data_IF_639489168546
#
_entry.id   IF_639489168546
#
_cell.length_a   1.000
_cell.length_b   1.000
_cell.length_c   1.000
_cell.angle_alpha   90.00
_cell.angle_beta   90.00
_cell.angle_gamma   90.00
#
_symmetry.space_group_name_H-M   'P 1'
#
loop_
_entity.id
_entity.type
_entity.pdbx_description
1 polymer ?
#
# COMPACT_ATOMS: atom_id res chain seq x y z
N UNK A 1 14.40 -18.53 22.73
CA UNK A 1 14.98 -17.51 23.37
C UNK A 1 14.52 -15.83 22.86
N UNK A 2 13.74 -14.92 23.08
CA UNK A 2 12.89 -13.99 23.02
C UNK A 2 12.57 -12.73 24.23
N UNK A 3 13.63 -12.38 24.25
CA UNK A 3 13.22 -11.33 25.24
C UNK A 3 14.23 -10.08 25.04
N UNK A 4 12.42 -9.17 24.94
CA UNK A 4 12.35 -7.78 25.11
C UNK A 4 13.55 -6.64 24.10
N UNK A 5 12.83 -5.80 23.47
CA UNK A 5 13.73 -4.15 23.59
C UNK A 5 12.45 -3.25 22.82
N UNK A 6 11.84 -2.55 23.48
CA UNK A 6 10.69 -1.54 23.42
C UNK A 6 11.39 -0.68 24.51
N UNK A 7 12.40 0.22 24.44
CA UNK A 7 12.32 1.87 24.87
C UNK A 7 13.82 1.97 24.71
N UNK A 8 13.53 3.32 23.55
CA UNK A 8 14.05 4.52 24.15
C UNK A 8 13.57 5.61 23.17
N UNK A 9 13.70 7.16 23.82
CA UNK A 9 13.43 8.28 23.07
C UNK A 9 14.42 8.70 21.91
N UNK A 10 13.65 9.78 21.35
CA UNK A 10 13.99 10.87 20.99
C UNK A 10 15.40 10.89 19.92
N UNK A 11 15.23 11.42 19.09
CA UNK A 11 17.00 12.15 18.38
C UNK A 11 16.56 11.48 16.88
N UNK A 12 16.70 12.84 16.20
CA UNK A 12 17.21 12.55 14.89
C UNK A 12 18.73 12.44 14.58
N UNK A 13 18.91 11.13 13.66
CA UNK A 13 20.49 11.56 12.81
C UNK A 13 20.74 9.77 12.52
N UNK A 14 21.27 9.54 11.54
CA UNK A 14 21.98 8.11 10.61
C UNK A 14 21.41 7.46 10.75
N UNK A 15 20.42 6.89 9.51
CA UNK A 15 20.84 5.49 9.12
C UNK A 15 21.89 5.05 8.45
N UNK A 16 22.92 4.42 9.57
CA UNK A 16 23.87 3.59 8.91
C UNK A 16 22.87 2.61 8.63
N UNK A 17 23.69 1.92 7.82
CA UNK A 17 23.57 0.42 7.08
C UNK A 17 22.96 -1.07 7.60
N UNK A 18 22.67 -0.83 8.76
CA UNK A 18 21.87 -1.88 9.40
C UNK A 18 20.16 -1.74 9.04
N UNK A 19 20.51 -2.62 7.79
CA UNK A 19 19.59 -2.56 6.38
C UNK A 19 18.52 -1.77 6.77
N UNK A 20 18.06 -0.84 5.37
CA UNK A 20 16.83 -0.82 5.05
C UNK A 20 15.82 -1.42 5.28
N UNK A 21 16.42 -2.70 4.53
CA UNK A 21 15.58 -4.12 4.58
C UNK A 21 14.84 -4.50 5.89
N UNK A 22 15.43 -4.09 7.45
CA UNK A 22 15.14 -4.17 8.59
C UNK A 22 14.29 -2.94 9.24
N UNK A 23 14.26 -1.85 8.43
CA UNK A 23 13.70 -0.98 9.30
C UNK A 23 12.34 -1.01 8.32
N UNK A 24 12.14 -1.05 6.81
CA UNK A 24 10.91 -1.74 5.95
C UNK A 24 10.23 -3.10 6.53
N UNK A 25 11.33 -3.59 7.08
CA UNK A 25 10.11 -4.68 7.33
C UNK A 25 9.41 -4.26 9.02
N UNK A 26 9.90 -3.14 9.81
CA UNK A 26 9.35 -2.93 10.84
C UNK A 26 7.96 -2.01 10.40
N UNK A 27 7.99 -1.49 9.32
CA UNK A 27 7.37 -0.68 9.07
C UNK A 27 5.82 -1.52 7.93
N UNK A 28 6.19 -2.97 8.13
CA UNK A 28 5.30 -4.20 7.61
C UNK A 28 4.12 -4.72 8.80
N UNK A 29 3.24 -3.81 8.97
CA UNK A 29 1.80 -4.36 10.06
C UNK A 29 1.64 -5.57 8.99
N UNK A 30 2.37 -6.73 9.83
CA UNK A 30 1.54 -8.08 8.96
C UNK A 30 -0.59 -8.11 9.99
N UNK A 31 -1.23 -8.02 9.24
CA UNK A 31 -2.59 -8.05 9.67
C UNK A 31 -3.04 -9.59 9.52
N UNK A 32 -3.26 -10.39 10.21
CA UNK A 32 -3.22 -11.63 10.68
C UNK A 32 -2.44 -12.89 10.45
N UNK A 33 -2.11 -13.72 11.58
CA UNK A 33 -1.30 -14.74 10.75
C UNK A 33 -2.16 -16.14 12.20
N UNK A 34 -3.17 -16.33 11.47
CA UNK A 34 -3.54 -17.77 12.07
C UNK A 34 -3.46 -18.76 10.76
N UNK A 35 -2.40 -19.52 10.75
CA UNK A 35 -2.17 -20.81 10.45
C UNK A 35 -3.68 -21.76 9.77
N UNK A 36 -3.72 -21.71 8.46
CA UNK A 36 -4.46 -23.40 7.76
C UNK A 36 -5.37 -22.81 6.53
N UNK A 37 -4.49 -22.23 6.00
CA UNK A 37 -4.77 -22.87 4.29
C UNK A 37 -3.37 -21.42 3.71
N UNK A 38 -1.62 -21.76 3.04
CA UNK A 38 -1.03 -21.00 2.83
C UNK A 38 -1.00 -21.20 1.56
N UNK A 39 -2.53 -19.70 0.86
CA UNK A 39 -2.69 -19.55 -0.34
C UNK A 39 -1.60 -18.88 -1.03
N UNK A 40 -1.03 -19.64 -2.43
CA UNK A 40 -0.07 -19.05 -3.25
C UNK A 40 -0.63 -17.25 -3.29
N UNK A 41 -1.44 -17.21 -2.96
CA UNK A 41 -1.54 -15.49 -2.95
C UNK A 41 -1.39 -14.70 -1.76
N UNK A 42 -1.14 -13.37 -2.03
CA UNK A 42 -1.56 -12.53 -0.72
C UNK A 42 -2.07 -10.95 -1.21
N UNK A 43 -2.64 -10.37 -0.81
CA UNK A 43 -2.87 -9.25 -1.04
C UNK A 43 -1.97 -8.05 -0.49
N UNK A 44 -1.80 -7.14 -1.05
CA UNK A 44 -1.08 -5.71 -0.23
C UNK A 44 -1.93 -4.86 -0.44
N UNK A 45 -2.58 -4.13 0.59
CA UNK A 45 -3.83 -3.39 0.44
C UNK A 45 -3.04 -1.96 0.86
N UNK A 46 -2.49 -0.90 -0.25
CA UNK A 46 -2.30 0.45 0.03
C UNK A 46 -3.43 1.89 0.42
N UNK A 47 -3.23 1.91 1.67
CA UNK A 47 -4.03 2.83 2.37
C UNK A 47 -3.83 4.42 1.99
N UNK A 48 -4.95 5.09 1.74
CA UNK A 48 -4.76 6.48 1.59
C UNK A 48 -4.20 7.08 2.60
N UNK A 49 -3.77 8.34 2.30
CA UNK A 49 -3.19 9.40 2.94
C UNK A 49 -3.16 9.56 4.79
N UNK A 50 -4.02 8.62 5.44
CA UNK A 50 -4.58 8.31 6.52
C UNK A 50 -4.02 7.50 7.11
N UNK A 51 -3.42 6.38 6.52
CA UNK A 51 -1.99 5.23 6.22
C UNK A 51 -3.13 4.10 7.10
N UNK A 52 -1.62 3.17 7.23
CA UNK A 52 -2.14 1.97 8.03
C UNK A 52 -2.47 1.80 9.05
N UNK A 53 -2.46 3.10 9.90
CA UNK A 53 -3.21 2.95 11.21
C UNK A 53 -4.77 3.43 11.57
N UNK A 54 -5.21 3.44 10.36
CA UNK A 54 -6.69 3.91 10.42
C UNK A 54 -7.52 2.41 10.64
N UNK A 55 -8.51 2.65 11.59
CA UNK A 55 -8.89 1.81 11.52
C UNK A 55 -9.99 0.78 10.35
N UNK A 56 -10.56 2.18 9.37
CA UNK A 56 -11.23 1.42 8.40
C UNK A 56 -10.28 0.51 7.42
N UNK A 57 -8.84 0.91 7.65
CA UNK A 57 -7.79 0.75 6.59
C UNK A 57 -7.69 -0.85 7.07
N UNK A 58 -7.75 -1.00 8.38
CA UNK A 58 -7.30 -2.17 9.08
C UNK A 58 -8.51 -3.36 8.97
N UNK A 59 -9.75 -2.69 9.19
CA UNK A 59 -11.10 -3.27 9.06
C UNK A 59 -11.45 -4.15 7.29
N UNK A 60 -10.54 -3.25 6.68
CA UNK A 60 -10.68 -3.70 5.23
C UNK A 60 -9.74 -4.58 5.09
N UNK A 61 -8.52 -4.41 5.47
CA UNK A 61 -7.21 -5.82 5.35
C UNK A 61 -8.13 -7.28 6.24
N UNK A 62 -8.26 -6.95 7.53
CA UNK A 62 -9.11 -8.33 8.18
C UNK A 62 -10.29 -8.85 7.32
N UNK A 63 -11.36 -8.33 6.49
CA UNK A 63 -12.51 -9.36 5.51
C UNK A 63 -11.77 -9.06 4.35
N UNK A 64 -10.50 -8.74 3.89
CA UNK A 64 -9.76 -9.23 3.26
C UNK A 64 -9.06 -11.10 3.16
N UNK A 65 -8.67 -10.81 4.77
CA UNK A 65 -7.55 -11.88 5.35
C UNK A 65 -8.69 -12.69 5.50
N UNK A 66 -10.18 -12.58 6.09
CA UNK A 66 -11.34 -13.54 6.03
C UNK A 66 -11.37 -14.49 5.30
N UNK A 67 -11.31 -14.05 4.17
CA UNK A 67 -11.35 -14.91 2.82
C UNK A 67 -10.54 -15.43 2.17
N UNK A 68 -9.40 -16.05 3.15
CA UNK A 68 -8.37 -16.68 3.06
C UNK A 68 -7.19 -16.24 2.24
N UNK A 69 -7.28 -14.72 1.92
CA UNK A 69 -5.57 -14.56 1.99
C UNK A 69 -4.70 -13.76 2.96
N UNK A 70 -3.30 -14.32 2.61
CA UNK A 70 -2.33 -13.10 3.76
C UNK A 70 -2.49 -11.88 3.12
N UNK A 71 -2.99 -10.51 4.36
CA UNK A 71 -2.89 -9.27 3.75
C UNK A 71 -2.03 -8.76 4.29
N UNK A 72 -1.90 -7.85 3.72
CA UNK A 72 -0.40 -6.84 4.24
C UNK A 72 -0.77 -5.36 3.98
N UNK A 73 -0.59 -4.40 4.83
CA UNK A 73 -0.64 -3.22 5.13
C UNK A 73 0.45 -2.28 5.18
N UNK A 74 1.23 -2.32 4.55
CA UNK A 74 2.76 -1.61 4.34
C UNK A 74 2.10 -0.06 5.18
N UNK A 75 3.37 0.72 6.01
CA UNK A 75 3.45 1.86 6.08
C UNK A 75 3.98 2.83 4.75
N UNK A 76 3.23 3.40 3.83
CA UNK A 76 3.48 3.69 3.04
C UNK A 76 3.92 5.23 3.22
N UNK A 77 3.75 6.11 4.60
CA UNK A 77 4.78 7.02 5.33
C UNK A 77 5.39 7.59 6.28
N UNK A 78 5.91 6.12 6.35
CA UNK A 78 7.37 5.68 7.43
C UNK A 78 6.87 6.53 9.15
N UNK A 79 5.44 6.35 9.28
CA UNK A 79 4.98 6.63 10.59
C UNK A 79 4.48 8.50 11.08
N UNK A 80 4.76 8.68 9.43
CA UNK A 80 3.93 10.02 9.39
C UNK A 80 2.80 10.48 8.15
N UNK A 81 1.47 9.38 8.55
CA UNK A 81 0.40 9.80 7.73
C UNK A 81 -0.34 11.13 8.28
N UNK A 82 -1.31 11.51 7.34
CA UNK A 82 -2.01 12.33 7.87
C UNK A 82 -3.06 12.05 9.01
N UNK A 83 -3.09 12.93 9.84
CA UNK A 83 -4.14 13.05 10.69
C UNK A 83 -5.50 13.02 10.57
N UNK A 84 -6.29 12.57 10.74
CA UNK A 84 -7.57 12.15 10.49
C UNK A 84 -8.68 12.97 10.79
N UNK A 85 -8.29 13.75 11.77
CA UNK A 85 -8.86 14.97 12.21
C UNK A 85 -7.86 15.72 11.74
N UNK A 86 -7.33 16.85 10.61
CA UNK A 86 -6.36 17.68 10.27
C UNK A 86 -6.98 18.96 10.77
N UNK A 87 -5.59 19.22 11.92
CA UNK A 87 -5.74 20.63 12.50
C UNK A 87 -6.09 21.82 11.60
N UNK A 88 -6.67 23.17 12.05
CA UNK A 88 -7.18 23.61 11.25
C UNK A 88 -5.41 24.79 10.43
N UNK A 89 -5.28 24.52 9.40
CA UNK A 89 -4.47 25.17 8.35
C UNK A 89 -3.11 24.08 8.30
N UNK A 90 -3.74 22.67 8.27
CA UNK A 90 -3.07 21.58 7.97
C UNK A 90 -2.83 21.65 5.83
N UNK A 91 -1.80 21.79 5.69
CA UNK A 91 -1.72 21.64 4.33
C UNK A 91 -1.12 20.75 3.28
N UNK A 92 -2.08 19.61 2.86
CA UNK A 92 -1.92 18.62 2.44
C UNK A 92 -1.03 18.86 1.31
N UNK A 93 -0.61 19.36 0.23
CA UNK A 93 0.08 19.89 -0.62
C UNK A 93 2.14 19.69 -0.21
N UNK A 94 1.46 20.32 1.07
CA UNK A 94 3.27 20.50 1.18
C UNK A 94 3.48 18.86 2.37
N UNK A 95 2.45 18.59 2.60
CA UNK A 95 2.83 17.19 3.38
C UNK A 95 3.51 16.03 2.17
N UNK A 96 2.58 16.55 0.89
CA UNK A 96 2.96 15.30 -0.13
C UNK A 96 4.56 15.83 -0.93
N UNK A 97 4.41 16.77 -0.25
CA UNK A 97 6.34 16.82 -1.24
C UNK A 97 7.27 15.87 -0.26
N UNK A 98 6.91 15.67 0.52
CA UNK A 98 7.90 14.59 1.82
C UNK A 98 7.26 12.87 1.11
N UNK A 99 7.09 12.43 0.26
CA UNK A 99 5.93 11.24 -0.55
C UNK A 99 6.33 11.26 -2.09
N UNK A 100 7.27 11.78 -2.66
CA UNK A 100 7.24 11.46 -3.91
C UNK A 100 7.35 10.30 -4.22
N UNK A 101 6.71 9.69 -5.54
CA UNK A 101 6.42 7.97 -5.71
C UNK A 101 7.53 7.20 -5.79
N UNK A 102 8.76 7.44 -5.61
CA UNK A 102 9.80 7.10 -5.91
C UNK A 102 10.15 6.35 -4.54
N UNK A 103 9.80 7.35 -3.67
CA UNK A 103 9.97 6.83 -2.00
C UNK A 103 8.96 5.37 -1.71
N UNK A 104 7.67 6.42 -1.63
CA UNK A 104 6.49 4.87 -1.99
C UNK A 104 6.67 3.51 -2.51
N UNK A 105 7.20 3.92 -3.60
CA UNK A 105 7.17 2.32 -4.83
C UNK A 105 8.81 1.44 -4.03
N UNK A 106 9.60 2.35 -3.32
CA UNK A 106 10.15 1.59 -2.56
C UNK A 106 9.84 0.51 -1.34
N UNK A 107 8.93 1.12 -0.55
CA UNK A 107 8.28 0.48 0.32
C UNK A 107 6.90 -0.52 0.00
N UNK A 108 6.72 -0.59 -1.48
CA UNK A 108 6.05 -1.13 -1.89
C UNK A 108 6.52 -2.49 -2.48
N UNK A 109 8.11 -2.50 -3.41
CA UNK A 109 8.91 -2.85 -3.92
C UNK A 109 9.71 -3.72 -2.51
N UNK A 110 9.39 -3.22 -1.80
CA UNK A 110 10.22 -4.40 -0.33
C UNK A 110 9.20 -4.57 0.32
N UNK A 111 8.06 -4.66 0.43
CA UNK A 111 6.59 -5.56 0.65
C UNK A 111 6.56 -6.88 -0.06
N UNK A 112 6.49 -6.19 -1.56
CA UNK A 112 6.72 -7.34 -2.75
C UNK A 112 7.99 -8.70 -2.45
N UNK A 113 8.95 -8.36 -2.38
CA UNK A 113 10.11 -9.08 -2.04
C UNK A 113 9.84 -9.78 -0.44
N UNK A 114 9.32 -9.38 0.50
CA UNK A 114 9.08 -10.01 1.35
C UNK A 114 8.12 -10.87 1.25
N UNK A 115 7.15 -10.54 0.26
CA UNK A 115 6.23 -11.62 0.59
C UNK A 115 6.29 -12.90 -0.40
N UNK A 116 7.19 -12.53 -1.53
CA UNK A 116 7.77 -13.63 -2.33
C UNK A 116 8.97 -14.40 -1.32
N UNK A 117 9.94 -13.50 -1.12
CA UNK A 117 11.13 -14.33 -1.10
C UNK A 117 10.95 -14.76 0.68
N UNK A 118 10.32 -14.17 1.69
CA UNK A 118 10.17 -14.71 2.82
C UNK A 118 8.86 -15.58 3.32
N UNK A 119 7.97 -15.07 2.57
CA UNK A 119 6.39 -15.91 2.98
C UNK A 119 5.88 -16.75 1.74
N UNK A 120 6.87 -16.87 0.71
CA UNK A 120 6.75 -18.39 -0.33
C UNK A 120 5.28 -17.79 -1.47
N UNK A 121 4.85 -16.59 -1.01
CA UNK A 121 3.77 -15.84 -1.92
C UNK A 121 4.01 -15.90 -3.85
N UNK A 122 3.35 -16.49 -4.37
CA UNK A 122 3.85 -16.58 -5.87
C UNK A 122 2.66 -15.75 -6.43
N UNK A 123 1.57 -15.43 -5.98
CA UNK A 123 0.85 -14.31 -6.87
C UNK A 123 0.61 -13.09 -5.46
N UNK A 124 0.26 -11.89 -6.18
CA UNK A 124 0.16 -10.77 -5.38
C UNK A 124 -1.15 -10.46 -6.10
N UNK A 125 -2.07 -10.05 -5.78
CA UNK A 125 -3.05 -9.00 -5.56
C UNK A 125 -2.82 -7.64 -4.70
N UNK A 126 -3.37 -6.12 -5.35
CA UNK A 126 -2.71 -4.97 -4.77
C UNK A 126 -4.93 -4.41 -4.79
N UNK A 127 -4.87 -3.78 -3.85
CA UNK A 127 -5.78 -3.01 -3.47
C UNK A 127 -5.44 -1.34 -3.08
N UNK A 128 -6.35 -0.70 -3.43
CA UNK A 128 -5.52 0.58 -3.08
C UNK A 128 -6.61 1.66 -3.21
N UNK A 129 -6.56 2.30 -2.25
CA UNK A 129 -7.55 3.76 -1.68
C UNK A 129 -6.46 5.23 -2.14
N UNK A 130 -7.33 6.02 -2.63
CA UNK A 130 -7.20 7.56 -2.43
C UNK A 130 -5.58 7.68 -3.19
N UNK A 131 -4.41 7.60 -2.37
CA UNK A 131 -3.29 7.88 -2.81
C UNK A 131 -2.76 6.56 -3.68
N UNK A 132 -3.58 5.13 -2.35
CA UNK A 132 -2.97 4.19 -2.75
C UNK A 132 -2.93 3.56 -4.48
N UNK A 133 -4.24 4.26 -4.83
CA UNK A 133 -4.68 3.66 -5.79
C UNK A 133 -3.61 4.03 -7.20
N UNK A 134 -2.70 5.51 -6.93
CA UNK A 134 -1.95 5.35 -7.89
C UNK A 134 -0.79 3.99 -8.00
N UNK A 135 -0.29 3.72 -6.94
CA UNK A 135 0.74 2.58 -6.36
C UNK A 135 0.21 1.65 -7.11
N UNK A 136 -0.92 1.51 -6.59
CA UNK A 136 -1.59 -0.26 -7.60
C UNK A 136 -1.96 -0.17 -9.35
N UNK A 137 -1.57 1.10 -10.05
CA UNK A 137 -0.61 1.25 -11.28
C UNK A 137 -0.04 1.18 -11.28
N UNK A 138 1.04 1.39 -10.76
CA UNK A 138 2.50 1.76 -11.24
C UNK A 138 3.01 0.36 -10.61
N UNK A 139 2.11 -0.48 -10.34
CA UNK A 139 3.10 -2.17 -9.90
C UNK A 139 2.10 -3.37 -10.38
N UNK A 140 1.09 -3.08 -11.08
CA UNK A 140 0.62 -4.18 -11.70
C UNK A 140 1.22 -4.24 -13.07
N UNK A 141 1.66 -5.56 -12.72
CA UNK A 141 2.71 -6.13 -13.87
C UNK A 141 4.18 -5.84 -13.42
N UNK A 142 4.22 -5.64 -12.30
CA UNK A 142 5.53 -5.29 -12.02
C UNK A 142 6.06 -5.85 -10.54
N UNK A 143 4.71 -6.67 -10.10
CA UNK A 143 5.00 -7.59 -9.02
C UNK A 143 3.52 -7.98 -8.21
N UNK A 144 2.33 -6.89 -8.67
CA UNK A 144 1.26 -7.24 -8.25
C UNK A 144 0.65 -7.70 -10.17
N UNK A 145 0.06 -8.81 -9.71
CA UNK A 145 -0.68 -9.71 -10.89
C UNK A 145 -2.01 -9.34 -11.86
N UNK A 146 -3.07 -8.87 -10.58
CA UNK A 146 -4.38 -8.11 -10.43
C UNK A 146 -4.28 -6.60 -9.41
N UNK A 147 -5.19 -5.84 -9.99
CA UNK A 147 -5.05 -4.49 -9.10
C UNK A 147 -6.65 -4.00 -9.08
N UNK A 148 -7.14 -3.69 -8.00
CA UNK A 148 -8.03 -2.83 -7.48
C UNK A 148 -7.90 -1.15 -7.02
N UNK A 149 -8.25 -0.52 -7.79
CA UNK A 149 -8.43 1.18 -7.47
C UNK A 149 -9.56 1.93 -6.65
N UNK A 150 -9.75 2.02 -5.94
CA UNK A 150 -10.99 2.95 -5.33
C UNK A 150 -10.66 4.58 -5.16
N UNK A 151 -11.41 5.60 -5.73
CA UNK A 151 -10.76 6.56 -5.47
C UNK A 151 -9.68 7.13 -6.10
N UNK A 152 -9.20 6.89 -6.67
CA UNK A 152 -7.74 6.82 -6.92
C UNK A 152 -7.43 8.74 -7.27
N UNK A 153 -5.99 9.34 -6.51
CA UNK A 153 -5.80 10.56 -7.16
C UNK A 153 -4.41 10.30 -7.68
N UNK A 154 -3.78 11.42 -8.85
CA UNK A 154 -2.70 11.52 -9.16
C UNK A 154 -2.54 10.20 -9.71
N UNK A 155 -2.84 9.83 -10.55
CA UNK A 155 -2.78 8.89 -11.49
C UNK A 155 -2.25 9.34 -12.91
N UNK A 156 -1.42 9.54 -13.45
CA UNK A 156 -0.60 10.09 -14.70
C UNK A 156 -1.16 8.95 -16.01
N UNK A 157 -1.31 9.95 -17.10
CA UNK A 157 -2.07 9.35 -18.53
C UNK A 157 -0.43 8.18 -19.03
N UNK A 158 0.38 8.20 -18.76
CA UNK A 158 1.70 7.17 -18.91
C UNK A 158 1.66 6.14 -17.85
N UNK A 159 1.28 6.67 -16.85
CA UNK A 159 0.94 5.21 -15.79
C UNK A 159 -0.06 4.45 -16.16
N UNK A 160 -1.33 5.23 -16.82
CA UNK A 160 -2.56 4.48 -17.52
C UNK A 160 -2.25 3.37 -17.85
N UNK A 161 -1.60 4.24 -19.43
CA UNK A 161 -1.28 3.63 -20.93
C UNK A 161 0.14 2.29 -20.51
N UNK A 162 0.47 2.84 -19.40
CA UNK A 162 1.63 0.94 -19.03
C UNK A 162 0.99 0.40 -18.31
N UNK A 163 -0.54 0.18 -18.37
CA UNK A 163 -0.89 -1.14 -17.32
C UNK A 163 -0.69 -2.44 -18.21
N UNK A 164 -0.26 -3.60 -17.18
CA UNK A 164 -0.05 -4.62 -18.05
C UNK A 164 -0.28 -5.63 -17.51
N UNK A 165 -1.71 -5.68 -16.80
CA UNK A 165 -2.67 -6.34 -15.81
C UNK A 165 -3.99 -6.48 -15.61
N UNK A 166 -4.67 -7.25 -15.18
CA UNK A 166 -6.12 -6.54 -14.65
C UNK A 166 -6.62 -5.93 -13.71
N UNK A 167 -7.34 -4.99 -14.04
CA UNK A 167 -7.18 -3.39 -13.19
C UNK A 167 -8.99 -3.07 -12.88
N UNK A 168 -10.03 -3.28 -11.76
CA UNK A 168 -10.71 -2.92 -11.45
C UNK A 168 -10.66 -1.70 -10.99
N UNK A 169 -11.62 -0.50 -11.25
CA UNK A 169 -11.57 1.22 -10.86
C UNK A 169 -12.98 1.14 -10.52
N UNK A 170 -13.29 1.32 -9.34
CA UNK A 170 -14.13 2.06 -8.34
C UNK A 170 -14.01 3.84 -8.32
N UNK A 171 -14.74 4.47 -8.90
CA UNK A 171 -14.77 5.76 -9.23
C UNK A 171 -15.72 6.60 -8.78
N UNK A 172 -15.86 7.52 -7.82
CA UNK A 172 -16.62 8.31 -7.14
C UNK A 172 -17.48 9.33 -8.43
N UNK A 173 -18.42 9.89 -8.48
CA UNK A 173 -19.29 10.56 -9.34
C UNK A 173 -18.86 12.11 -9.84
N UNK A 174 -18.37 12.57 -8.51
CA UNK A 174 -17.68 14.08 -8.73
C UNK A 174 -16.38 14.33 -8.42
N UNK A 175 -15.32 13.42 -8.42
CA UNK A 175 -13.80 13.71 -8.82
C UNK A 175 -13.74 14.05 -10.23
N UNK A 176 -13.18 15.24 -10.22
CA UNK A 176 -13.19 16.24 -11.03
C UNK A 176 -11.10 16.02 -11.98
N UNK A 177 -10.86 14.44 -11.81
CA UNK A 177 -9.61 14.34 -11.82
C UNK A 177 -9.63 13.82 -13.22
N UNK A 178 -10.48 13.90 -14.31
CA UNK A 178 -9.74 13.83 -16.12
C UNK A 178 -10.22 12.16 -16.51
N UNK A 179 -9.83 10.77 -15.93
CA UNK A 179 -10.75 9.91 -16.64
C UNK A 179 -11.48 9.34 -15.81
N UNK A 180 -12.76 9.46 -15.74
CA UNK A 180 -14.01 8.79 -15.50
C UNK A 180 -14.25 7.44 -16.26
N UNK A 181 -13.51 6.24 -16.00
CA UNK A 181 -13.92 4.74 -16.64
C UNK A 181 -14.96 4.13 -15.77
N UNK A 182 -16.20 4.80 -15.89
CA UNK A 182 -16.85 4.23 -15.23
C UNK A 182 -17.32 2.62 -15.94
N UNK A 183 -16.69 1.30 -15.63
CA UNK A 183 -16.68 0.11 -16.76
C UNK A 183 -16.16 -0.81 -15.25
N UNK A 184 -16.81 -2.03 -15.55
CA UNK A 184 -15.51 -3.14 -15.17
C UNK A 184 -13.79 -3.35 -16.31
N UNK A 185 -13.77 -2.31 -16.67
CA UNK A 185 -12.66 -2.54 -17.69
C UNK A 185 -11.38 -3.28 -16.90
N UNK A 186 -11.77 -4.90 -17.65
CA UNK A 186 -11.62 -6.10 -17.60
C UNK A 186 -9.79 -5.95 -18.00
N UNK A 187 -9.12 -5.08 -18.43
CA UNK A 187 -7.68 -5.01 -19.22
C UNK A 187 -7.44 -6.34 -19.12
N UNK A 188 -7.81 -7.51 -19.50
CA UNK A 188 -7.32 -8.87 -19.79
C UNK A 188 -6.51 -8.60 -21.54
N UNK A 189 -5.44 -8.46 -21.40
CA UNK A 189 -4.27 -8.69 -22.21
C UNK A 189 -4.56 -10.52 -22.62
#
# INVERSE_FOLDING_TARGET
MIRSFIQSKGGQHRFETASLGQFLMQQIRKIWTSYTVLSPTANILLSDVIGHQLINTQLLADQVSANGYLTVVPDLFFGNSVPLNSPAGFDIFEWLRDFPPERIDTVIQSTIEYLKISEGITTIAAAGYCFGGKHVVRFLGKGASVGYAAHRSMVDEVEFAGIKGPLSISAADKFNSAYIIIGFLFIAM
#
